data_IF_358603806779
#
_entry.id   IF_358603806779
#
_cell.length_a   1.000
_cell.length_b   1.000
_cell.length_c   1.000
_cell.angle_alpha   90.00
_cell.angle_beta   90.00
_cell.angle_gamma   90.00
#
_symmetry.space_group_name_H-M   'P 1'
#
loop_
_entity.id
_entity.type
_entity.pdbx_description
1 polymer ?
#
# COMPACT_ATOMS: atom_id res chain seq x y z
N UNK A 1 20.76 -5.69 11.18
CA UNK A 1 19.36 -6.01 10.28
C UNK A 1 19.62 -6.36 8.41
N UNK A 2 19.62 -6.95 7.95
CA UNK A 2 19.14 -6.79 6.63
C UNK A 2 18.87 -6.05 5.82
N UNK A 3 18.92 -5.18 4.73
CA UNK A 3 18.47 -4.40 4.13
C UNK A 3 18.10 -5.05 3.29
N UNK A 4 16.63 -4.08 2.95
CA UNK A 4 15.73 -4.37 1.12
C UNK A 4 16.78 -5.20 0.17
N UNK A 5 17.49 -4.05 0.06
CA UNK A 5 18.74 -4.91 -1.27
C UNK A 5 19.04 -6.02 -0.93
N UNK A 6 19.68 -6.23 0.22
CA UNK A 6 20.52 -7.53 0.66
C UNK A 6 19.36 -8.34 0.52
N UNK A 7 18.13 -8.44 1.13
CA UNK A 7 17.32 -9.45 1.51
C UNK A 7 16.89 -10.09 -0.39
N UNK A 8 16.68 -8.66 -0.97
CA UNK A 8 16.36 -9.34 -2.85
C UNK A 8 17.64 -9.97 -3.52
N UNK A 9 18.09 -10.05 -3.07
CA UNK A 9 20.32 -10.73 -3.88
C UNK A 9 19.42 -12.26 -3.19
N UNK A 10 19.07 -12.27 -2.08
CA UNK A 10 19.20 -13.94 -1.23
C UNK A 10 17.40 -14.24 -2.20
N UNK A 11 16.67 -13.65 -2.63
CA UNK A 11 15.69 -14.22 -3.55
C UNK A 11 15.98 -15.22 -4.97
N UNK A 12 16.96 -14.12 -5.37
CA UNK A 12 17.63 -14.29 -6.74
C UNK A 12 18.54 -15.45 -6.19
N UNK A 13 19.09 -15.66 -5.44
CA UNK A 13 20.08 -16.57 -5.36
C UNK A 13 19.57 -18.40 -5.76
N UNK A 14 20.04 -18.36 -6.99
CA UNK A 14 20.23 -19.72 -7.38
C UNK A 14 20.29 -20.81 -6.69
N UNK A 15 21.50 -20.78 -6.10
CA UNK A 15 21.66 -22.08 -4.68
C UNK A 15 21.23 -21.55 -3.85
N UNK A 16 20.30 -20.94 -3.47
CA UNK A 16 19.62 -20.81 -1.77
C UNK A 16 18.41 -21.89 -1.68
N UNK A 17 18.45 -22.26 -0.70
CA UNK A 17 17.03 -22.90 -0.43
C UNK A 17 15.55 -22.27 -0.45
N UNK A 18 14.83 -23.09 -1.20
CA UNK A 18 13.80 -22.14 -1.63
C UNK A 18 13.08 -21.27 -0.64
N UNK A 19 12.70 -22.34 0.61
CA UNK A 19 12.31 -21.85 1.64
C UNK A 19 12.91 -21.00 2.54
N UNK A 20 14.50 -20.66 1.91
CA UNK A 20 15.32 -19.32 2.35
C UNK A 20 14.65 -18.36 1.68
N UNK A 21 14.54 -18.62 0.22
CA UNK A 21 14.09 -17.41 -0.65
C UNK A 21 12.88 -16.65 -0.17
N UNK A 22 11.78 -17.85 0.06
CA UNK A 22 10.47 -17.52 -0.12
C UNK A 22 10.60 -16.71 1.59
N UNK A 23 11.36 -16.83 2.57
CA UNK A 23 11.21 -16.25 3.47
C UNK A 23 12.07 -14.84 3.28
N UNK A 24 13.58 -14.67 2.59
CA UNK A 24 13.47 -13.26 2.49
C UNK A 24 12.51 -12.95 1.54
N UNK A 25 11.74 -13.39 0.74
CA UNK A 25 10.62 -12.85 0.25
C UNK A 25 10.24 -11.69 0.95
N UNK A 26 9.39 -12.28 2.02
CA UNK A 26 8.59 -11.93 3.05
C UNK A 26 9.13 -11.35 4.16
N UNK A 27 10.98 -11.06 4.15
CA UNK A 27 11.36 -10.00 5.09
C UNK A 27 11.24 -8.61 4.37
N UNK A 28 11.19 -8.84 2.47
CA UNK A 28 11.44 -7.92 2.28
C UNK A 28 9.87 -6.87 2.31
N UNK A 29 9.00 -7.21 2.74
CA UNK A 29 7.68 -7.30 3.06
C UNK A 29 7.60 -6.18 4.27
N UNK A 30 8.74 -6.71 5.83
CA UNK A 30 8.76 -5.84 6.48
C UNK A 30 9.76 -4.50 6.45
N UNK A 31 10.34 -4.19 5.18
CA UNK A 31 10.55 -2.93 4.77
C UNK A 31 10.15 -1.79 3.84
N UNK A 32 9.16 -3.01 3.08
CA UNK A 32 8.00 -2.20 1.98
C UNK A 32 6.78 -2.99 1.60
N UNK A 33 5.77 -3.02 2.23
CA UNK A 33 4.22 -3.58 1.84
C UNK A 33 3.42 -2.39 2.13
N UNK A 34 3.04 -2.05 0.46
CA UNK A 34 2.14 -1.02 0.37
C UNK A 34 1.08 -1.22 0.86
N UNK A 35 -0.06 -2.83 1.14
CA UNK A 35 -1.14 -2.88 1.68
C UNK A 35 -1.01 -3.06 3.26
N UNK A 36 -0.17 -3.26 3.97
CA UNK A 36 0.64 -3.61 4.85
C UNK A 36 1.07 -4.70 4.82
N UNK A 37 1.56 -6.00 5.48
CA UNK A 37 2.37 -6.88 5.45
C UNK A 37 1.72 -8.15 4.82
N UNK A 38 0.18 -8.50 5.73
CA UNK A 38 -0.28 -9.23 5.52
C UNK A 38 -0.85 -9.25 3.88
N UNK A 39 -1.76 -8.16 3.95
CA UNK A 39 -2.28 -8.14 2.44
C UNK A 39 -1.56 -8.11 1.00
N UNK A 40 -0.17 -7.20 1.61
CA UNK A 40 0.59 -7.43 0.34
C UNK A 40 1.18 -8.79 -0.21
N UNK A 41 1.62 -9.35 1.12
CA UNK A 41 1.46 -11.27 0.93
C UNK A 41 0.74 -11.75 0.32
N UNK A 42 -0.37 -11.80 0.30
CA UNK A 42 -1.43 -11.99 -0.05
C UNK A 42 -1.85 -11.60 -1.58
N UNK A 43 -1.56 -10.71 -1.78
CA UNK A 43 -2.03 -9.91 -2.84
C UNK A 43 -0.33 -10.57 -4.05
N UNK A 44 1.11 -10.82 -3.78
CA UNK A 44 1.40 -11.34 -4.17
C UNK A 44 1.41 -13.04 -4.71
N UNK A 45 0.99 -13.76 -3.36
CA UNK A 45 0.65 -15.22 -3.66
C UNK A 45 -0.26 -15.05 -4.99
N UNK A 46 -1.55 -14.20 -4.86
CA UNK A 46 -2.28 -14.45 -5.81
C UNK A 46 -2.40 -13.97 -6.71
N UNK A 47 -1.30 -12.89 -7.45
CA UNK A 47 -1.05 -12.75 -8.71
C UNK A 47 -0.08 -13.35 -9.37
N UNK A 48 1.15 -14.26 -8.37
CA UNK A 48 2.01 -14.57 -9.30
C UNK A 48 1.54 -16.41 -8.62
N UNK A 49 0.74 -17.15 -7.92
CA UNK A 49 0.48 -18.14 -8.47
C UNK A 49 1.45 -18.99 -7.04
N UNK A 50 1.35 -18.14 -5.86
CA UNK A 50 2.82 -18.92 -4.96
C UNK A 50 1.62 -19.14 -4.07
N UNK A 51 1.45 -20.17 -3.63
CA UNK A 51 0.69 -21.11 -2.36
C UNK A 51 0.86 -20.62 -1.35
N UNK A 52 -0.28 -19.90 -0.27
CA UNK A 52 0.34 -18.75 1.01
C UNK A 52 1.24 -20.08 1.80
N UNK A 53 1.00 -21.31 2.04
CA UNK A 53 1.67 -22.31 2.97
C UNK A 53 2.39 -23.15 2.35
N UNK A 54 2.71 -22.72 0.95
CA UNK A 54 4.12 -23.80 -0.19
C UNK A 54 4.99 -22.96 0.48
N UNK A 55 5.77 -24.39 0.63
CA UNK A 55 7.48 -24.21 1.50
C UNK A 55 8.33 -23.98 0.74
N UNK A 56 8.10 -24.54 -0.08
CA UNK A 56 8.81 -24.49 -1.31
C UNK A 56 8.27 -24.28 -3.32
N UNK A 57 8.40 -22.77 -3.43
CA UNK A 57 7.27 -22.65 -3.82
C UNK A 57 8.09 -22.45 -5.58
N UNK A 58 7.62 -22.46 -7.06
CA UNK A 58 8.66 -22.27 -7.81
C UNK A 58 9.31 -21.09 -7.88
N UNK A 59 10.71 -21.03 -8.20
CA UNK A 59 11.55 -20.03 -7.99
C UNK A 59 11.62 -18.77 -9.18
N UNK A 60 11.05 -18.99 -9.78
CA UNK A 60 10.34 -17.97 -10.85
C UNK A 60 9.39 -17.36 -10.52
N UNK A 61 8.20 -17.85 -10.27
CA UNK A 61 6.98 -16.95 -8.97
C UNK A 61 7.66 -15.74 -8.19
N UNK A 62 8.76 -16.23 -7.53
CA UNK A 62 9.32 -16.07 -6.25
C UNK A 62 10.25 -15.02 -6.95
N UNK A 63 10.70 -14.79 -8.06
CA UNK A 63 11.31 -13.88 -8.87
C UNK A 63 10.13 -12.77 -9.52
N UNK A 64 9.67 -12.83 -9.88
CA UNK A 64 8.72 -12.32 -10.22
C UNK A 64 7.66 -11.46 -9.18
N UNK A 65 7.57 -12.10 -7.89
CA UNK A 65 6.47 -11.66 -7.06
C UNK A 65 7.91 -10.72 -6.37
N UNK A 66 9.01 -10.90 -6.25
CA UNK A 66 10.27 -9.50 -6.05
C UNK A 66 10.16 -8.37 -7.12
N UNK A 67 10.20 -8.38 -8.86
CA UNK A 67 10.34 -7.65 -8.95
C UNK A 67 8.73 -6.64 -9.20
N UNK A 68 7.61 -7.33 -9.26
CA UNK A 68 6.58 -6.49 -8.87
C UNK A 68 6.68 -5.92 -7.20
N UNK A 69 7.09 -6.21 -6.13
CA UNK A 69 7.86 -5.59 -5.06
C UNK A 69 8.64 -4.51 -5.20
N UNK A 70 10.09 -4.48 -6.27
CA UNK A 70 10.52 -3.76 -6.34
C UNK A 70 10.00 -2.34 -7.43
N UNK A 71 8.99 -2.85 -8.57
CA UNK A 71 8.53 -1.46 -9.45
C UNK A 71 8.07 -0.87 -8.20
N UNK A 72 6.59 -1.18 -7.35
CA UNK A 72 6.45 -0.54 -6.62
C UNK A 72 7.06 0.19 -5.82
N UNK A 73 8.05 -0.38 -5.22
CA UNK A 73 8.80 0.63 -4.10
C UNK A 73 9.89 1.26 -5.59
N UNK A 74 10.20 1.27 -6.34
CA UNK A 74 10.76 2.10 -6.95
C UNK A 74 9.73 3.49 -7.06
N UNK A 75 8.59 3.18 -7.43
CA UNK A 75 7.61 4.71 -7.85
C UNK A 75 7.43 4.70 -6.09
N UNK A 76 7.37 4.57 -5.41
CA UNK A 76 7.58 5.08 -3.70
C UNK A 76 8.74 6.09 -4.07
N UNK A 77 9.91 5.39 -3.50
CA UNK A 77 11.19 6.08 -4.04
C UNK A 77 11.00 7.44 -4.49
N UNK A 78 10.56 7.44 -5.62
CA UNK A 78 10.52 8.14 -6.27
C UNK A 78 9.40 9.19 -6.01
N UNK A 79 8.49 9.12 -5.66
CA UNK A 79 7.24 10.08 -5.07
C UNK A 79 8.19 10.53 -3.69
N UNK A 80 8.83 9.92 -2.30
CA UNK A 80 9.57 10.71 -1.60
C UNK A 80 10.54 11.67 -1.91
N UNK A 81 11.35 11.55 -2.62
CA UNK A 81 11.77 12.56 -3.52
C UNK A 81 11.70 13.37 -3.54
N UNK A 82 11.02 13.41 -4.76
CA UNK A 82 10.22 14.80 -5.29
C UNK A 82 9.35 15.28 -3.92
N UNK A 83 8.69 14.37 -3.06
CA UNK A 83 7.71 15.14 -2.02
C UNK A 83 9.18 15.79 -0.94
N UNK A 84 10.52 15.31 -0.83
CA UNK A 84 11.48 16.06 -0.19
C UNK A 84 11.70 16.92 -0.57
N UNK A 85 11.85 17.08 -1.54
CA UNK A 85 12.80 18.29 -2.79
C UNK A 85 11.50 19.22 -2.77
N UNK A 86 10.40 19.26 -2.95
CA UNK A 86 9.29 20.27 -2.85
C UNK A 86 8.79 20.81 -1.34
N UNK A 87 9.04 20.28 -0.77
CA UNK A 87 8.95 20.65 1.47
C UNK A 87 10.55 21.60 1.22
N UNK A 88 11.66 21.14 0.53
CA UNK A 88 12.55 21.89 0.61
C UNK A 88 12.68 23.34 0.02
N UNK A 89 11.75 23.27 -1.37
CA UNK A 89 11.79 24.69 -1.87
C UNK A 89 10.47 25.49 -1.03
N UNK A 90 9.33 24.83 -0.75
CA UNK A 90 8.61 25.44 0.49
C UNK A 90 9.23 26.30 2.01
N UNK A 91 9.97 25.64 2.07
CA UNK A 91 10.89 25.90 3.22
C UNK A 91 11.39 27.35 3.06
N UNK A 92 12.34 26.64 2.04
CA UNK A 92 13.38 27.77 1.36
C UNK A 92 12.59 29.37 1.17
N UNK A 93 10.96 29.43 0.39
CA UNK A 93 10.55 30.55 -0.32
C UNK A 93 9.32 30.72 1.55
N UNK A 94 9.57 30.53 2.30
CA UNK A 94 8.24 30.77 3.12
C UNK A 94 7.07 30.28 3.26
N UNK A 95 6.50 29.14 2.34
CA UNK A 95 5.73 28.71 1.86
C UNK A 95 4.87 27.71 2.51
N UNK A 96 6.00 27.57 3.22
CA UNK A 96 5.43 25.94 3.83
C UNK A 96 3.84 26.05 4.80
N UNK A 97 2.67 25.30 4.65
CA UNK A 97 2.11 25.03 5.24
C UNK A 97 1.62 24.06 5.46
N UNK A 98 1.30 23.34 6.76
CA UNK A 98 1.15 21.73 6.89
C UNK A 98 -0.33 21.74 6.62
N UNK A 99 -0.44 20.54 5.97
CA UNK A 99 -1.53 19.85 5.74
C UNK A 99 -2.00 18.52 6.12
N UNK A 100 -3.43 18.14 5.80
CA UNK A 100 -3.71 16.70 5.70
C UNK A 100 -2.59 15.86 5.14
N UNK A 101 -1.82 16.30 3.51
CA UNK A 101 -1.20 15.33 2.97
C UNK A 101 0.20 15.27 3.85
N UNK A 102 0.23 16.43 4.42
CA UNK A 102 1.95 15.72 5.24
C UNK A 102 1.50 14.63 6.07
N UNK A 103 0.65 14.85 6.99
CA UNK A 103 -0.09 13.95 7.79
C UNK A 103 -0.33 12.28 7.41
N UNK A 104 -0.79 12.45 6.03
CA UNK A 104 -0.73 11.11 5.45
C UNK A 104 0.95 10.59 5.27
N UNK A 105 1.51 11.63 4.56
CA UNK A 105 3.12 11.17 4.23
C UNK A 105 3.51 10.67 5.47
N UNK A 106 3.86 11.59 6.12
CA UNK A 106 4.21 10.97 7.31
C UNK A 106 3.63 9.68 8.47
N UNK A 107 2.75 9.14 8.56
CA UNK A 107 2.40 7.87 8.32
C UNK A 107 2.89 6.75 7.51
N UNK A 108 2.89 7.16 6.08
CA UNK A 108 3.21 6.04 4.84
C UNK A 108 4.65 6.00 5.02
N UNK A 109 5.29 6.80 6.22
CA UNK A 109 6.93 6.75 5.99
C UNK A 109 7.77 5.93 5.76
N UNK A 110 8.55 5.41 5.18
CA UNK A 110 9.39 3.87 4.83
C UNK A 110 8.50 2.73 3.93
N UNK A 111 7.35 3.16 3.43
CA UNK A 111 6.64 2.35 2.58
C UNK A 111 5.57 1.38 2.89
N UNK A 112 5.23 1.48 3.87
CA UNK A 112 4.17 0.56 4.99
C UNK A 112 3.03 1.05 4.89
N UNK A 113 1.93 0.26 4.67
CA UNK A 113 1.17 0.68 4.86
C UNK A 113 0.41 1.88 4.32
N UNK A 114 0.99 2.28 2.84
CA UNK A 114 0.83 3.42 1.88
C UNK A 114 -1.01 3.48 1.55
N UNK A 115 -1.42 2.10 1.38
CA UNK A 115 -2.74 1.90 0.55
C UNK A 115 -3.46 0.96 1.55
N UNK A 116 -3.34 0.78 3.06
CA UNK A 116 -3.60 -0.38 3.64
C UNK A 116 -4.92 -1.17 3.67
N UNK A 117 -5.05 -2.42 3.38
CA UNK A 117 -6.04 -2.99 3.27
C UNK A 117 -6.48 -4.06 4.34
N UNK A 118 -7.74 -3.50 5.39
CA UNK A 118 -8.23 -4.22 6.44
C UNK A 118 -8.12 -5.65 6.22
N UNK A 119 -8.79 -5.73 4.49
CA UNK A 119 -8.95 -7.49 4.51
C UNK A 119 -8.23 -8.29 3.54
N UNK A 120 -7.09 -8.84 4.28
CA UNK A 120 -6.32 -9.30 3.20
C UNK A 120 -6.42 -10.24 1.95
N UNK A 121 -8.05 -10.47 2.12
CA UNK A 121 -8.49 -10.94 1.14
C UNK A 121 -9.10 -10.06 0.00
N UNK A 122 -9.18 -8.79 0.45
CA UNK A 122 -10.16 -7.85 -0.75
C UNK A 122 -8.72 -6.69 -0.94
N UNK A 123 -7.79 -7.06 -1.89
CA UNK A 123 -7.35 -6.00 -2.24
C UNK A 123 -7.24 -5.74 -4.05
N UNK A 124 -6.65 -4.23 -4.52
CA UNK A 124 -6.46 -4.29 -6.23
C UNK A 124 -5.96 -5.24 -6.57
N UNK A 125 -6.88 -5.65 -8.16
CA UNK A 125 -6.39 -6.55 -8.89
C UNK A 125 -5.42 -5.94 -9.52
N UNK A 126 -5.06 -4.83 -9.60
CA UNK A 126 -3.72 -4.14 -10.67
C UNK A 126 -2.49 -4.59 -9.83
N UNK A 127 -1.48 -4.38 -10.64
CA UNK A 127 -0.13 -4.73 -9.97
C UNK A 127 0.40 -3.20 -9.30
N UNK A 128 1.06 -3.50 -7.93
CA UNK A 128 1.62 -2.55 -6.86
C UNK A 128 1.96 -1.53 -7.54
N UNK A 129 2.80 -1.32 -8.47
CA UNK A 129 3.42 -0.23 -8.87
C UNK A 129 2.03 0.60 -9.47
N UNK A 130 1.60 0.21 -9.99
CA UNK A 130 0.00 0.94 -10.95
C UNK A 130 -1.16 1.66 -9.89
N UNK A 131 -0.98 0.83 -8.53
CA UNK A 131 -1.96 0.99 -7.28
C UNK A 131 -1.31 2.64 -7.05
N UNK A 132 0.25 2.23 -6.75
CA UNK A 132 0.62 3.52 -6.13
C UNK A 132 0.66 4.93 -7.29
N UNK A 133 1.02 4.36 -8.40
CA UNK A 133 0.79 5.76 -9.46
C UNK A 133 -0.28 6.10 -9.32
N UNK A 134 -1.66 5.67 -9.30
CA UNK A 134 -2.95 6.09 -9.66
C UNK A 134 -3.28 7.20 -7.94
N UNK A 135 -2.65 6.40 -7.31
CA UNK A 135 -3.05 6.84 -5.42
C UNK A 135 -2.00 8.08 -5.37
N UNK A 136 -0.66 8.51 -5.62
CA UNK A 136 -0.10 9.24 -5.75
C UNK A 136 -0.55 10.74 -6.75
N UNK A 137 -1.04 10.15 -7.79
CA UNK A 137 -1.59 11.44 -9.02
C UNK A 137 -2.48 11.78 -7.91
N UNK A 138 -3.43 10.89 -7.39
CA UNK A 138 -4.89 11.56 -6.92
C UNK A 138 -4.86 11.97 -5.77
N UNK A 139 -3.46 12.35 -5.27
CA UNK A 139 -3.07 12.92 -4.11
C UNK A 139 -2.61 14.72 -4.91
N UNK A 140 -2.12 14.51 -6.00
CA UNK A 140 -1.83 16.07 -6.82
C UNK A 140 -2.85 16.79 -7.49
N UNK A 141 -3.69 15.52 -7.61
CA UNK A 141 -4.92 16.08 -8.18
C UNK A 141 -6.21 16.90 -7.43
N UNK A 142 -6.98 17.40 -8.20
CA UNK A 142 -8.55 17.69 -7.40
C UNK A 142 -9.06 16.45 -6.86
N UNK A 143 -9.76 16.67 -5.51
CA UNK A 143 -10.84 15.20 -4.81
C UNK A 143 -11.47 15.07 -5.54
N UNK A 144 -12.11 13.70 -5.82
CA UNK A 144 -12.90 13.33 -6.28
C UNK A 144 -14.14 12.25 -5.57
N UNK A 145 -15.49 11.60 -5.83
CA UNK A 145 -15.65 10.95 -5.04
C UNK A 145 -15.92 9.53 -5.39
N UNK A 146 -15.04 9.09 -5.93
CA UNK A 146 -14.58 7.67 -6.42
C UNK A 146 -13.24 7.18 -5.60
N UNK A 147 -13.10 5.81 -5.54
CA UNK A 147 -11.47 5.29 -5.14
C UNK A 147 -10.81 5.83 -6.33
N UNK A 148 -9.36 6.21 -5.99
CA UNK A 148 -8.34 6.57 -6.92
C UNK A 148 -8.29 5.46 -7.71
N UNK A 149 -7.92 3.85 -7.06
CA UNK A 149 -7.49 2.86 -7.72
C UNK A 149 -8.28 2.17 -8.77
N UNK A 150 -9.74 2.06 -7.99
CA UNK A 150 -10.58 0.91 -8.86
C UNK A 150 -11.84 1.72 -9.53
N UNK A 151 -11.81 3.35 -9.31
CA UNK A 151 -12.83 3.89 -9.79
C UNK A 151 -14.31 3.59 -8.77
N UNK A 152 -14.23 2.72 -8.41
CA UNK A 152 -15.41 2.11 -7.80
C UNK A 152 -16.12 3.63 -6.39
N UNK A 153 -17.60 4.04 -6.35
CA UNK A 153 -17.94 5.14 -5.32
C UNK A 153 -18.27 4.52 -4.19
N UNK A 154 -17.81 3.27 -3.93
CA UNK A 154 -18.45 2.22 -2.83
C UNK A 154 -17.82 2.81 -1.57
N UNK A 155 -17.40 3.65 -0.62
CA UNK A 155 -16.61 4.50 -0.08
C UNK A 155 -17.68 4.20 1.54
N UNK A 156 -17.20 3.81 2.19
CA UNK A 156 -17.80 3.69 3.48
C UNK A 156 -16.49 3.81 4.38
N UNK A 157 -17.29 4.39 6.17
CA UNK A 157 -16.19 5.02 6.90
C UNK A 157 -16.25 3.56 7.66
N UNK A 158 -14.86 3.07 8.01
CA UNK A 158 -14.81 2.11 9.08
C UNK A 158 -13.86 2.88 10.53
N UNK A 159 -13.99 2.59 10.99
CA UNK A 159 -13.58 2.56 12.58
C UNK A 159 -13.35 1.26 13.03
N UNK A 160 -12.19 1.23 12.88
CA UNK A 160 -11.24 -0.13 13.76
C UNK A 160 -10.82 -0.07 15.23
N UNK A 161 -11.78 -0.95 15.97
CA UNK A 161 -11.56 -0.53 17.76
C UNK A 161 -10.46 -0.83 18.29
N UNK A 162 -9.75 -1.98 17.74
CA UNK A 162 -8.86 -3.32 17.73
C UNK A 162 -7.33 -2.30 17.19
N UNK A 163 -7.36 -1.15 16.55
CA UNK A 163 -5.94 -0.95 16.07
C UNK A 163 -6.04 0.57 15.64
N UNK A 164 -6.00 1.18 16.92
CA UNK A 164 -5.43 2.60 17.00
C UNK A 164 -4.49 3.11 15.79
N UNK A 165 -4.59 3.81 15.01
CA UNK A 165 -5.39 4.96 15.03
C UNK A 165 -6.51 4.80 13.42
N UNK A 166 -6.72 3.68 12.92
CA UNK A 166 -7.49 2.92 11.33
C UNK A 166 -8.55 4.02 11.56
N UNK A 167 -8.72 5.33 11.49
CA UNK A 167 -9.96 5.93 10.92
C UNK A 167 -10.03 6.04 9.66
N UNK A 168 -11.20 5.49 9.11
CA UNK A 168 -10.51 6.03 7.65
C UNK A 168 -11.72 5.89 6.56
N UNK A 169 -12.09 6.12 5.76
CA UNK A 169 -12.82 6.05 4.01
C UNK A 169 -11.91 4.14 3.58
N UNK A 170 -12.57 3.81 3.60
CA UNK A 170 -12.24 2.34 2.91
C UNK A 170 -13.09 2.26 1.60
N UNK A 171 -12.91 1.22 0.53
CA UNK A 171 -13.05 1.71 -0.74
C UNK A 171 -13.58 0.29 -0.73
N UNK A 172 -14.97 -0.24 -1.20
CA UNK A 172 -16.16 -1.43 -0.95
C UNK A 172 -15.51 -2.95 -2.16
N UNK A 173 -14.68 -1.81 -3.16
CA UNK A 173 -14.55 -2.60 -4.38
C UNK A 173 -13.48 -3.12 -4.50
N UNK A 174 -12.23 -2.63 -3.63
CA UNK A 174 -10.63 -3.15 -3.47
C UNK A 174 -10.15 -2.92 -2.28
N UNK A 175 -10.98 -2.94 -1.47
CA UNK A 175 -10.47 -2.86 0.05
C UNK A 175 -9.66 -1.80 0.68
N UNK A 176 -9.00 -0.85 -0.19
CA UNK A 176 -7.73 -0.17 0.11
C UNK A 176 -8.84 1.25 1.48
N UNK A 177 -7.49 1.58 2.31
CA UNK A 177 -7.85 2.53 2.95
C UNK A 177 -7.52 3.88 1.80
N UNK A 178 -8.42 4.63 1.50
CA UNK A 178 -8.69 5.80 0.74
C UNK A 178 -8.34 7.23 1.31
N UNK A 179 -7.00 7.61 1.01
CA UNK A 179 -6.61 9.34 1.73
C UNK A 179 -7.94 10.05 2.26
N UNK A 180 -7.98 10.49 3.23
CA UNK A 180 -9.51 11.79 2.98
C UNK A 180 -8.98 12.86 2.20
N UNK A 181 -7.73 13.21 2.13
CA UNK A 181 -7.41 14.26 0.77
C UNK A 181 -7.48 14.22 -0.39
N UNK A 182 -7.84 12.58 -0.59
CA UNK A 182 -8.15 12.91 -2.67
C UNK A 182 -9.74 12.66 -2.71
N UNK A 183 -10.55 12.40 -1.34
CA UNK A 183 -11.75 12.56 -1.43
C UNK A 183 -12.04 14.16 -1.19
N UNK A 184 -13.46 14.06 -2.46
CA UNK A 184 -14.22 15.41 -1.70
C UNK A 184 -15.30 15.81 -0.45
N UNK A 185 -15.38 16.59 0.42
CA UNK A 185 -16.18 16.68 1.25
C UNK A 185 -17.57 16.13 1.57
N UNK A 186 -18.19 16.25 0.36
CA UNK A 186 -19.47 15.06 0.22
C UNK A 186 -19.33 13.75 -0.15
N UNK A 187 -18.51 13.32 -0.42
CA UNK A 187 -17.42 11.70 -0.40
C UNK A 187 -17.42 11.28 0.78
N UNK A 188 -16.70 12.39 1.59
CA UNK A 188 -16.20 11.88 3.13
C UNK A 188 -17.87 11.81 3.99
N UNK A 189 -18.57 13.03 3.81
CA UNK A 189 -19.88 12.72 4.69
C UNK A 189 -20.83 11.71 3.86
N UNK A 190 -20.95 11.35 3.02
CA UNK A 190 -21.46 9.76 2.36
C UNK A 190 -20.98 8.11 3.04
N UNK A 191 -19.66 8.58 3.47
CA UNK A 191 -18.68 7.86 4.00
C UNK A 191 -19.05 7.50 5.46
N UNK A 192 -19.35 8.54 6.05
CA UNK A 192 -19.57 8.19 7.58
C UNK A 192 -20.92 8.08 7.92
N UNK A 193 -21.86 8.41 6.82
CA UNK A 193 -23.60 7.75 6.84
C UNK A 193 -23.57 6.73 6.37
N UNK A 194 -22.40 6.01 6.09
CA UNK A 194 -22.95 4.48 5.58
C UNK A 194 -21.43 3.86 6.60
N UNK A 195 -21.67 3.31 8.09
CA UNK A 195 -20.58 2.42 8.93
C UNK A 195 -20.54 1.25 7.84
N UNK A 196 -19.10 1.00 7.81
CA UNK A 196 -18.99 -0.44 7.38
C UNK A 196 -19.10 -1.48 8.49
N UNK A 197 -20.08 -2.35 8.27
CA UNK A 197 -20.29 -3.28 9.24
C UNK A 197 -18.79 -3.84 9.58
N UNK A 198 -18.13 -4.20 10.48
CA UNK A 198 -17.50 -4.71 10.96
C UNK A 198 -17.36 -6.14 10.57
N UNK A 199 -16.29 -6.92 9.79
CA UNK A 199 -16.61 -8.08 9.19
C UNK A 199 -16.58 -8.70 10.47
N UNK A 200 -17.09 -9.17 10.91
CA UNK A 200 -16.88 -10.46 11.76
C UNK A 200 -16.36 -11.19 11.36
N UNK A 201 -14.85 -11.83 12.17
CA UNK A 201 -14.10 -12.48 12.08
C UNK A 201 -15.05 -14.00 12.65
N UNK A 202 -15.05 -14.53 11.51
CA UNK A 202 -15.78 -16.34 12.26
C UNK A 202 -14.27 -16.71 12.25
#
# INVERSE_FOLDING_TARGET
MAGFRSLARQVRDPRGDLALRRYSLRKCLERFAPYGHRATWDHLCARHGIGPEDRAPDPERLIRALEELEEARAVWLAYETGFAERRRREKHDGLRRPGTFDDWHRRTWGGRDIAPCDDPGVHPDAPLAQVLDRLIAALDGEPGTACPVCADQGIVWRQDLEREPWFGPVCTGCGIVVPQSVLTGRALERARRRPGALASAA
#
